data_IF_325471557522
#
_entry.id   IF_325471557522
#
_cell.length_a   1.000
_cell.length_b   1.000
_cell.length_c   1.000
_cell.angle_alpha   90.00
_cell.angle_beta   90.00
_cell.angle_gamma   90.00
#
_symmetry.space_group_name_H-M   'P 1'
#
loop_
_entity.id
_entity.type
_entity.pdbx_description
1 polymer ?
#
# COMPACT_ATOMS: atom_id res chain seq x y z
N UNK A 1 -5.87 -1.53 -6.17
CA UNK A 1 -5.67 -2.68 -7.51
C UNK A 1 -5.67 -1.35 -8.24
N UNK A 2 -6.51 -0.47 -8.04
CA UNK A 2 -6.55 0.61 -9.23
C UNK A 2 -6.09 1.91 -8.53
N UNK A 3 -4.94 2.52 -9.17
CA UNK A 3 -4.43 3.62 -8.82
C UNK A 3 -4.77 4.80 -9.19
N UNK A 4 -4.78 6.17 -8.76
CA UNK A 4 -4.72 7.50 -9.40
C UNK A 4 -3.48 7.84 -9.11
N UNK A 5 -3.09 7.97 -9.97
CA UNK A 5 -1.14 8.28 -10.61
C UNK A 5 -1.39 9.71 -10.70
N UNK A 6 -2.87 10.76 -10.46
CA UNK A 6 -2.28 11.61 -10.94
C UNK A 6 -1.71 12.31 -9.35
N UNK A 7 -1.82 11.65 -8.10
CA UNK A 7 -1.99 11.85 -6.94
C UNK A 7 -0.30 11.45 -6.88
N UNK A 8 1.05 12.37 -6.95
CA UNK A 8 2.66 11.99 -6.60
C UNK A 8 2.92 11.68 -5.34
N UNK A 9 1.90 11.04 -4.06
CA UNK A 9 2.65 10.62 -3.20
C UNK A 9 2.77 9.17 -3.49
N UNK A 10 3.52 8.20 -2.96
CA UNK A 10 4.07 6.71 -2.65
C UNK A 10 4.09 6.24 -1.58
N UNK A 11 3.43 5.07 -1.43
CA UNK A 11 3.15 4.76 0.10
C UNK A 11 4.47 3.39 -0.21
N UNK A 12 5.67 3.15 0.73
CA UNK A 12 6.61 3.07 0.85
C UNK A 12 6.92 1.75 1.61
N UNK A 13 7.34 0.57 1.24
CA UNK A 13 7.75 0.24 2.58
C UNK A 13 8.43 0.09 3.85
N UNK A 14 8.06 0.27 4.71
CA UNK A 14 9.32 0.16 5.97
C UNK A 14 8.78 -0.69 7.30
N UNK A 15 8.59 -1.82 6.61
CA UNK A 15 8.14 -3.20 7.74
C UNK A 15 9.97 -3.24 8.38
N UNK A 16 11.14 -2.97 7.51
CA UNK A 16 12.21 -3.88 8.17
C UNK A 16 12.64 -3.17 9.35
N UNK A 17 11.95 -1.62 9.35
CA UNK A 17 12.31 -0.96 10.34
C UNK A 17 12.00 -0.89 11.67
N UNK A 18 10.88 -1.85 12.06
CA UNK A 18 9.88 -2.18 13.18
C UNK A 18 10.14 -3.89 13.29
N UNK A 19 11.18 -4.47 12.42
CA UNK A 19 11.29 -5.65 13.18
C UNK A 19 12.02 -5.96 14.67
N UNK A 20 11.26 -6.84 15.37
CA UNK A 20 12.16 -6.86 16.50
C UNK A 20 11.62 -5.21 17.37
N UNK A 21 10.80 -4.64 16.87
CA UNK A 21 10.52 -3.47 17.79
C UNK A 21 9.67 -3.54 18.97
N UNK A 22 9.65 -2.90 19.95
CA UNK A 22 9.20 -2.78 21.40
C UNK A 22 7.62 -2.12 21.04
N UNK A 23 7.70 -1.40 19.86
CA UNK A 23 6.23 -0.97 19.67
C UNK A 23 5.46 -2.01 18.84
N UNK A 24 4.66 -2.83 19.78
CA UNK A 24 3.97 -4.04 19.51
C UNK A 24 2.83 -3.38 17.89
N UNK A 25 2.56 -2.16 18.12
CA UNK A 25 1.66 -1.87 17.18
C UNK A 25 2.18 -1.54 15.56
N UNK A 26 3.83 -1.50 15.29
CA UNK A 26 4.04 -1.70 14.17
C UNK A 26 4.93 -3.03 14.08
N UNK A 27 5.57 -3.64 15.28
CA UNK A 27 6.43 -4.66 15.59
C UNK A 27 6.23 -5.85 14.41
N UNK A 28 6.94 -6.86 14.08
CA UNK A 28 7.23 -7.98 13.16
C UNK A 28 6.10 -7.71 12.27
N UNK A 29 5.02 -6.99 11.84
CA UNK A 29 4.02 -6.37 10.48
C UNK A 29 4.70 -5.81 9.49
N UNK A 30 3.74 -6.19 8.51
CA UNK A 30 3.73 -5.24 7.24
C UNK A 30 3.70 -3.87 7.54
N UNK A 31 4.72 -2.77 7.55
CA UNK A 31 4.26 -1.76 7.64
C UNK A 31 4.28 -0.74 6.19
N UNK A 32 3.30 -0.09 5.86
CA UNK A 32 3.32 1.08 4.81
C UNK A 32 3.03 2.36 5.14
N UNK A 33 4.30 3.19 5.03
CA UNK A 33 4.32 4.59 5.24
C UNK A 33 4.29 5.71 3.91
N UNK A 34 3.05 6.57 4.24
CA UNK A 34 3.31 7.54 3.09
C UNK A 34 3.65 9.40 3.63
N UNK A 35 4.25 9.79 3.21
CA UNK A 35 5.35 10.52 3.46
C UNK A 35 4.73 11.91 2.79
N UNK A 36 4.96 13.09 3.46
CA UNK A 36 4.43 14.58 2.54
C UNK A 36 5.41 15.23 2.74
N UNK A 37 6.00 16.52 2.15
CA UNK A 37 6.90 17.68 2.87
C UNK A 37 5.73 18.49 2.86
N UNK A 38 6.37 19.76 3.48
CA UNK A 38 5.78 21.12 3.69
C UNK A 38 4.05 20.83 4.51
N UNK A 39 4.12 19.59 5.51
CA UNK A 39 2.09 19.74 5.34
C UNK A 39 2.31 20.25 7.08
N UNK A 40 1.33 21.31 6.79
CA UNK A 40 0.61 22.11 7.35
C UNK A 40 -0.24 21.80 7.90
N UNK A 41 -0.90 20.35 8.08
CA UNK A 41 -2.35 20.10 8.60
C UNK A 41 -2.32 20.53 10.49
N UNK A 42 -3.30 20.81 10.34
CA UNK A 42 -3.22 20.91 12.16
C UNK A 42 -3.79 19.85 12.67
N UNK A 43 -3.61 19.49 14.70
CA UNK A 43 -4.09 18.28 14.92
C UNK A 43 -5.38 17.84 15.10
N UNK A 44 -6.03 18.99 14.92
CA UNK A 44 -7.65 18.59 14.34
C UNK A 44 -8.26 17.81 12.76
N UNK A 45 -7.25 18.34 12.03
CA UNK A 45 -7.34 17.49 10.48
C UNK A 45 -6.56 16.41 10.47
N UNK A 46 -5.74 16.28 11.22
CA UNK A 46 -5.15 14.79 11.39
C UNK A 46 -5.95 13.65 12.01
N UNK A 47 -6.62 14.02 13.35
CA UNK A 47 -7.25 13.77 13.81
C UNK A 47 -8.53 12.85 13.28
N UNK A 48 -9.50 13.86 12.31
CA UNK A 48 -10.23 13.95 11.16
C UNK A 48 -9.90 12.93 10.29
N UNK A 49 -8.72 13.29 9.50
CA UNK A 49 -7.76 12.11 8.46
C UNK A 49 -7.46 10.72 9.32
N UNK A 50 -7.41 10.48 10.43
CA UNK A 50 -6.88 8.86 10.94
C UNK A 50 -8.52 8.40 11.00
N UNK A 51 -9.40 9.34 11.46
CA UNK A 51 -10.84 8.53 11.56
C UNK A 51 -11.38 7.92 10.34
N UNK A 52 -11.31 9.03 9.72
CA UNK A 52 -12.15 8.86 7.96
C UNK A 52 -11.13 7.66 7.19
N UNK A 53 -9.80 7.36 7.62
CA UNK A 53 -8.69 6.08 7.18
C UNK A 53 -9.48 4.90 7.79
N UNK A 54 -9.59 5.12 9.40
CA UNK A 54 -10.40 4.07 9.95
C UNK A 54 -11.90 3.54 9.74
N UNK A 55 -12.56 4.68 9.23
CA UNK A 55 -13.79 4.42 8.32
C UNK A 55 -14.12 3.65 7.33
N UNK A 56 -12.84 4.12 6.66
CA UNK A 56 -13.06 3.52 5.11
C UNK A 56 -12.38 1.68 5.24
N UNK A 57 -11.02 1.85 5.92
CA UNK A 57 -10.70 0.20 6.60
C UNK A 57 -10.74 -0.64 7.29
N UNK A 58 -11.35 0.31 8.37
CA UNK A 58 -11.55 -0.75 9.55
C UNK A 58 -10.40 -0.42 10.07
N UNK A 59 -9.34 -0.06 9.56
CA UNK A 59 -7.87 -0.55 10.61
C UNK A 59 -7.33 0.94 10.58
N UNK A 60 -6.69 0.94 12.36
CA UNK A 60 -5.95 2.24 12.65
C UNK A 60 -4.62 2.37 12.01
N UNK A 61 -4.23 4.20 11.68
CA UNK A 61 -3.21 4.26 11.22
C UNK A 61 -2.15 5.43 11.97
N UNK A 62 -1.20 4.77 12.48
CA UNK A 62 -0.25 6.31 13.26
C UNK A 62 0.83 7.22 12.50
N UNK A 63 0.72 8.41 13.12
CA UNK A 63 1.50 9.19 12.54
C UNK A 63 2.60 9.91 13.41
N UNK A 64 2.92 10.55 12.71
CA UNK A 64 4.43 11.70 13.27
C UNK A 64 4.64 12.75 12.44
N UNK A 65 5.55 14.07 13.11
CA UNK A 65 5.94 14.96 11.69
C UNK A 65 7.23 15.12 12.05
N UNK A 66 8.21 15.99 11.38
CA UNK A 66 9.29 16.57 11.44
C UNK A 66 9.11 17.91 11.90
N UNK A 67 10.11 18.54 12.79
CA UNK A 67 10.52 19.43 13.51
C UNK A 67 11.11 20.58 12.48
N UNK A 68 10.88 21.07 12.46
CA UNK A 68 12.64 22.68 11.97
C UNK A 68 14.30 21.86 12.19
N UNK A 69 14.15 21.32 13.54
CA UNK A 69 15.28 21.03 14.29
C UNK A 69 15.34 19.15 13.54
N UNK A 70 14.78 18.86 12.44
CA UNK A 70 14.51 17.44 12.15
C UNK A 70 13.98 16.46 12.85
N UNK A 71 13.78 16.48 13.96
CA UNK A 71 13.32 16.13 14.94
C UNK A 71 11.87 15.18 14.66
N UNK A 72 11.77 13.89 15.44
CA UNK A 72 10.27 13.42 14.30
C UNK A 72 9.29 13.80 16.52
N UNK A 73 8.27 14.35 16.13
CA UNK A 73 7.18 15.01 16.88
C UNK A 73 5.82 14.87 16.72
N UNK A 74 5.16 14.62 18.03
CA UNK A 74 3.20 14.15 18.11
C UNK A 74 3.38 13.08 17.37
N UNK A 75 2.02 12.40 17.27
CA UNK A 75 1.28 10.79 17.43
C UNK A 75 2.64 9.38 17.99
N UNK A 76 3.04 9.00 17.57
CA UNK A 76 3.92 8.01 18.09
C UNK A 76 5.17 8.47 18.26
N UNK A 77 5.92 9.92 18.22
CA UNK A 77 7.45 10.18 17.73
C UNK A 77 8.18 9.35 18.67
N UNK A 78 7.47 9.04 20.03
CA UNK A 78 8.46 8.68 21.33
C UNK A 78 8.77 7.33 20.93
N UNK A 79 7.74 6.59 20.79
CA UNK A 79 8.08 4.90 20.33
C UNK A 79 9.37 4.53 19.08
N UNK A 80 9.42 5.79 18.12
CA UNK A 80 10.67 5.45 17.33
C UNK A 80 11.77 6.30 17.25
N UNK A 81 12.27 6.68 18.45
CA UNK A 81 13.25 6.96 18.58
C UNK A 81 14.56 6.37 18.11
N UNK A 82 14.49 5.34 18.30
CA UNK A 82 15.74 3.89 17.93
C UNK A 82 15.39 3.87 16.47
N UNK A 83 14.30 4.16 15.66
CA UNK A 83 14.05 3.98 14.28
C UNK A 83 14.37 5.24 13.33
N UNK A 84 14.61 6.56 14.18
CA UNK A 84 14.53 7.80 13.50
C UNK A 84 15.40 8.31 12.43
N UNK A 85 16.41 7.91 12.11
CA UNK A 85 17.39 7.52 11.23
C UNK A 85 17.22 7.36 10.08
N UNK A 86 16.99 5.74 10.33
CA UNK A 86 16.54 4.82 9.29
C UNK A 86 15.23 5.18 8.84
N UNK A 87 14.33 5.73 9.27
CA UNK A 87 12.98 6.17 8.51
C UNK A 87 13.41 7.62 8.23
N UNK A 88 14.17 8.47 8.35
CA UNK A 88 14.10 9.59 8.17
C UNK A 88 15.12 9.37 6.75
N UNK A 89 16.21 8.64 6.60
CA UNK A 89 16.71 8.11 5.38
C UNK A 89 16.06 7.46 4.28
N UNK A 90 15.06 6.55 4.74
CA UNK A 90 13.85 5.61 3.70
C UNK A 90 13.21 6.33 3.48
N UNK A 91 12.51 7.46 3.66
CA UNK A 91 11.37 8.23 3.44
C UNK A 91 12.13 9.83 2.91
N UNK A 92 12.79 10.23 3.25
CA UNK A 92 14.03 11.02 2.63
C UNK A 92 13.20 12.19 3.51
N UNK A 93 12.89 12.03 4.73
CA UNK A 93 12.10 13.52 5.95
C UNK A 93 13.22 14.47 5.54
N UNK A 94 12.11 15.52 5.85
CA UNK A 94 12.98 16.84 5.84
C UNK A 94 12.20 17.70 6.75
N UNK A 95 12.41 18.63 7.53
CA UNK A 95 11.77 19.53 8.56
C UNK A 95 9.86 20.26 7.84
N UNK A 96 9.30 19.98 8.58
CA UNK A 96 7.92 20.38 7.67
C UNK A 96 7.48 19.08 7.38
N UNK A 97 8.05 17.89 7.24
CA UNK A 97 7.63 16.43 6.46
C UNK A 97 6.05 15.88 7.98
N UNK A 98 5.26 14.99 6.78
CA UNK A 98 4.37 14.31 7.99
C UNK A 98 4.32 13.12 7.27
N UNK A 99 4.38 11.90 8.15
CA UNK A 99 4.28 10.36 8.23
C UNK A 99 3.29 10.14 8.53
N UNK A 100 2.47 9.22 7.63
CA UNK A 100 1.56 8.77 8.21
C UNK A 100 1.87 6.85 7.59
N UNK A 101 1.41 6.13 8.99
CA UNK A 101 1.66 4.73 9.08
C UNK A 101 0.36 3.68 9.05
N UNK A 102 0.84 2.46 7.82
CA UNK A 102 -0.60 1.79 8.38
C UNK A 102 0.36 0.55 8.68
N UNK A 103 -0.44 -0.24 9.25
CA UNK A 103 0.28 -1.74 9.42
C UNK A 103 -0.44 -2.83 10.29
N UNK A 104 -0.13 -4.03 9.84
CA UNK A 104 -1.09 -5.20 9.92
C UNK A 104 -0.60 -6.32 8.52
N UNK A 105 -1.20 -7.36 8.89
CA UNK A 105 -0.90 -8.11 7.31
C UNK A 105 -1.33 -7.76 6.26
N UNK A 106 -0.63 -8.38 5.53
CA UNK A 106 0.22 -7.70 4.23
C UNK A 106 -1.23 -7.05 2.98
N UNK A 107 -2.42 -7.81 2.93
CA UNK A 107 -3.34 -6.97 2.30
C UNK A 107 -3.88 -5.48 3.16
N UNK A 108 -4.14 -5.51 4.34
CA UNK A 108 -4.61 -4.79 5.50
C UNK A 108 -3.65 -3.43 5.76
N UNK A 109 -1.82 -3.35 5.26
CA UNK A 109 -1.61 -2.55 5.46
C UNK A 109 -1.11 -2.42 3.84
N UNK A 110 -1.68 -2.80 2.86
CA UNK A 110 -1.70 -2.15 1.63
C UNK A 110 -2.84 -1.17 1.26
N UNK A 111 -4.28 -1.96 1.84
CA UNK A 111 -5.57 -1.49 1.66
C UNK A 111 -5.02 0.02 2.21
N UNK A 112 -4.83 -0.09 3.95
CA UNK A 112 -4.78 1.31 4.44
C UNK A 112 -4.02 2.02 3.65
N UNK A 113 -2.62 1.80 3.16
CA UNK A 113 -2.14 2.65 3.17
C UNK A 113 -2.49 3.48 1.86
N UNK A 114 -3.25 2.84 0.91
CA UNK A 114 -3.74 3.19 -0.42
C UNK A 114 -4.64 4.52 -0.31
N UNK A 115 -5.62 3.86 0.97
CA UNK A 115 -6.71 4.95 1.40
C UNK A 115 -5.97 6.45 2.02
N UNK A 116 -4.84 6.33 2.32
CA UNK A 116 -4.33 7.36 3.08
C UNK A 116 -3.67 8.37 1.80
N UNK A 117 -2.72 7.63 1.10
CA UNK A 117 -2.56 8.20 -0.11
C UNK A 117 -3.53 9.26 -0.66
N UNK A 118 -4.60 7.97 -1.16
CA UNK A 118 -5.48 8.82 -1.70
C UNK A 118 -6.07 10.41 -0.96
N UNK A 119 -6.32 10.05 0.28
CA UNK A 119 -6.71 11.21 1.35
C UNK A 119 -6.03 12.09 1.48
N UNK A 120 -4.36 12.03 1.20
CA UNK A 120 -3.05 12.83 1.83
C UNK A 120 -3.00 14.09 0.40
N UNK A 121 -3.25 13.28 -0.92
CA UNK A 121 -2.98 13.99 -2.09
C UNK A 121 -3.72 14.69 -2.42
N UNK A 122 -5.57 14.43 -1.75
CA UNK A 122 -6.97 15.53 -2.41
C UNK A 122 -6.95 16.44 -1.55
N UNK A 123 -6.36 16.10 0.11
CA UNK A 123 -6.38 17.40 1.20
C UNK A 123 -5.58 18.21 0.77
N UNK A 124 -4.02 17.78 0.67
CA UNK A 124 -2.99 18.60 0.55
C UNK A 124 -2.86 18.99 -0.93
N UNK A 125 -2.67 20.57 -1.11
CA UNK A 125 -2.94 21.12 -2.10
C UNK A 125 -1.06 21.16 -3.00
N UNK A 126 -1.23 20.39 -4.22
CA UNK A 126 -0.12 20.34 -4.72
C UNK A 126 0.37 19.04 -5.14
N UNK A 127 -0.53 18.22 -5.08
CA UNK A 127 0.37 16.75 -5.00
C UNK A 127 -1.31 16.06 -5.19
N UNK A 128 -2.19 16.77 -6.01
CA UNK A 128 -3.41 16.34 -7.14
C UNK A 128 -3.69 17.14 -7.90
N UNK A 129 -3.89 16.76 -9.27
CA UNK A 129 -4.38 17.43 -10.53
C UNK A 129 -5.14 16.99 -11.10
N UNK A 130 -6.24 17.71 -10.93
CA UNK A 130 -7.47 17.73 -11.25
C UNK A 130 -7.85 17.01 -13.13
N UNK A 131 -7.03 17.91 -13.89
CA UNK A 131 -7.60 18.77 -14.61
C UNK A 131 -6.34 17.00 -15.65
N UNK A 132 -5.47 16.65 -15.16
CA UNK A 132 -4.31 15.43 -15.59
C UNK A 132 -5.48 14.22 -15.82
N UNK A 133 -5.30 13.20 -16.99
CA UNK A 133 -5.08 12.42 -17.54
C UNK A 133 -4.24 11.46 -17.45
N UNK A 134 -4.25 10.67 -15.96
CA UNK A 134 -3.15 9.66 -16.04
C UNK A 134 -3.25 8.00 -15.93
N UNK A 135 -2.62 7.43 -17.09
CA UNK A 135 -2.94 6.38 -17.24
C UNK A 135 -1.73 4.77 -16.82
N UNK A 136 -2.41 3.71 -16.36
CA UNK A 136 -1.74 2.61 -15.84
C UNK A 136 -2.01 1.57 -16.46
N UNK A 137 -0.91 0.58 -16.68
CA UNK A 137 -1.31 -0.67 -16.82
C UNK A 137 -1.20 -1.47 -15.33
N UNK A 138 -1.92 -2.64 -14.89
CA UNK A 138 -1.97 -3.01 -14.16
C UNK A 138 -1.87 -4.85 -14.44
N UNK A 139 -0.71 -5.24 -13.67
CA UNK A 139 0.00 -7.16 -14.86
C UNK A 139 0.09 -6.95 -13.65
N UNK A 140 0.50 -8.61 -13.92
CA UNK A 140 0.70 -9.84 -13.03
C UNK A 140 0.11 -9.76 -12.30
N UNK A 141 -1.11 -9.95 -12.58
CA UNK A 141 -2.20 -10.34 -11.35
C UNK A 141 -2.31 -11.82 -10.72
N UNK A 142 -1.96 -11.94 -9.12
CA UNK A 142 -1.89 -13.45 -9.10
C UNK A 142 -3.30 -14.53 -9.66
N UNK A 143 -2.72 -15.50 -10.15
CA UNK A 143 -3.57 -16.67 -10.61
C UNK A 143 -4.57 -16.98 -9.42
N UNK A 144 -3.65 -17.62 -8.74
CA UNK A 144 -4.23 -18.22 -7.34
C UNK A 144 -4.56 -17.42 -6.03
N UNK A 145 -5.49 -17.79 -5.14
CA UNK A 145 -5.52 -17.29 -3.87
C UNK A 145 -6.01 -18.68 -2.97
N UNK A 146 -5.97 -18.17 -1.58
CA UNK A 146 -6.06 -18.92 -0.69
C UNK A 146 -7.69 -18.13 -0.34
N UNK A 147 -8.92 -18.77 -0.40
CA UNK A 147 -10.28 -18.52 0.07
C UNK A 147 -10.57 -17.73 1.55
N UNK A 148 -10.89 -16.57 1.81
CA UNK A 148 -10.53 -16.36 2.88
C UNK A 148 -12.27 -17.08 3.87
N UNK A 149 -12.97 -17.67 3.19
CA UNK A 149 -14.35 -18.44 4.13
C UNK A 149 -13.85 -19.88 3.52
N UNK A 150 -13.43 -20.61 2.20
CA UNK A 150 -13.18 -21.79 2.25
C UNK A 150 -11.59 -21.97 2.41
N UNK A 151 -10.91 -21.55 3.36
CA UNK A 151 -9.37 -21.74 3.16
C UNK A 151 -9.01 -22.80 1.79
N UNK A 152 -9.56 -23.11 0.70
CA UNK A 152 -8.96 -23.84 -0.41
C UNK A 152 -8.04 -22.77 -1.19
N UNK A 153 -7.39 -23.56 -2.16
CA UNK A 153 -6.92 -22.43 -3.03
C UNK A 153 -8.23 -22.29 -4.74
N UNK A 154 -8.42 -21.25 -4.49
CA UNK A 154 -9.34 -20.57 -5.44
C UNK A 154 -8.87 -19.63 -6.93
N UNK A 155 -9.23 -19.24 -7.92
CA UNK A 155 -9.01 -18.43 -8.94
C UNK A 155 -9.00 -16.79 -8.07
N UNK A 156 -8.24 -16.15 -8.09
CA UNK A 156 -8.27 -14.95 -7.85
C UNK A 156 -9.09 -13.95 -8.75
N UNK A 157 -8.91 -14.23 -10.11
CA UNK A 157 -9.87 -13.23 -10.75
C UNK A 157 -10.61 -14.07 -12.01
N UNK A 158 -9.69 -14.20 -13.07
CA UNK A 158 -10.64 -14.93 -14.38
C UNK A 158 -9.95 -16.46 -14.50
N UNK A 159 -10.72 -17.55 -14.13
CA UNK A 159 -10.43 -18.83 -14.51
C UNK A 159 -9.70 -19.26 -15.93
N UNK A 160 -10.46 -18.30 -17.12
CA UNK A 160 -9.89 -18.33 -18.30
C UNK A 160 -8.55 -17.92 -18.54
N UNK A 161 -7.89 -16.52 -17.70
CA UNK A 161 -6.77 -16.38 -17.89
C UNK A 161 -5.55 -17.39 -17.82
N UNK A 162 -4.78 -17.15 -19.11
CA UNK A 162 -3.28 -18.22 -19.23
C UNK A 162 -2.39 -17.94 -18.30
N UNK A 163 -1.90 -18.94 -17.32
CA UNK A 163 -1.15 -19.21 -16.45
C UNK A 163 0.15 -18.46 -17.10
N UNK A 164 1.15 -17.57 -16.34
CA UNK A 164 2.23 -17.40 -16.74
C UNK A 164 3.45 -18.60 -16.81
N UNK A 165 3.68 -19.08 -18.46
CA UNK A 165 4.81 -20.11 -18.09
C UNK A 165 3.92 -21.31 -18.84
N UNK A 166 2.42 -20.94 -18.79
CA UNK A 166 1.33 -22.00 -19.40
C UNK A 166 1.20 -23.33 -18.40
N UNK A 167 0.79 -24.35 -19.18
CA UNK A 167 0.64 -25.97 -18.85
C UNK A 167 2.15 -26.31 -17.97
N UNK A 168 3.23 -25.48 -18.26
CA UNK A 168 4.50 -26.37 -17.48
C UNK A 168 4.99 -25.69 -16.18
N UNK A 169 3.83 -24.48 -16.16
CA UNK A 169 4.24 -24.04 -14.69
C UNK A 169 3.15 -24.63 -13.63
N UNK A 170 2.15 -25.10 -14.33
CA UNK A 170 1.20 -26.16 -13.38
C UNK A 170 1.54 -27.52 -13.37
N UNK A 171 2.26 -27.88 -14.11
CA UNK A 171 3.17 -29.14 -13.90
C UNK A 171 4.37 -29.10 -13.10
N UNK A 172 5.29 -27.85 -12.93
CA UNK A 172 6.25 -27.77 -12.13
C UNK A 172 6.31 -27.50 -10.71
N UNK A 173 4.54 -26.90 -10.58
CA UNK A 173 3.98 -26.66 -9.46
C UNK A 173 3.81 -28.24 -8.37
N UNK A 174 3.64 -29.38 -9.10
CA UNK A 174 3.62 -30.86 -8.92
C UNK A 174 2.59 -30.82 -7.50
N UNK A 175 1.33 -29.65 -7.63
CA UNK A 175 0.49 -29.48 -6.00
C UNK A 175 0.80 -29.04 -4.99
N UNK A 176 2.12 -28.34 -5.04
CA UNK A 176 2.55 -27.73 -3.92
C UNK A 176 2.02 -26.24 -3.58
N UNK A 177 1.48 -25.89 -2.43
CA UNK A 177 0.63 -24.76 -3.00
C UNK A 177 1.76 -23.38 -2.81
N UNK A 178 2.51 -22.78 -1.89
CA UNK A 178 3.40 -22.19 -2.40
C UNK A 178 3.98 -21.70 -3.99
N UNK A 179 4.08 -22.87 -4.61
CA UNK A 179 4.57 -22.62 -6.11
C UNK A 179 2.86 -21.89 -7.14
N UNK A 180 1.87 -23.08 -6.58
CA UNK A 180 0.67 -22.45 -7.37
C UNK A 180 0.43 -21.20 -6.57
N UNK A 181 0.60 -20.64 -5.56
CA UNK A 181 0.62 -18.96 -5.61
C UNK A 181 0.94 -18.39 -5.91
N UNK A 182 2.62 -18.68 -6.32
CA UNK A 182 3.23 -17.84 -6.83
C UNK A 182 3.08 -17.88 -8.74
N UNK A 183 2.27 -18.37 -9.05
CA UNK A 183 2.04 -18.56 -10.52
C UNK A 183 0.78 -17.15 -10.74
N UNK A 184 1.48 -16.22 -11.57
CA UNK A 184 0.80 -15.13 -12.26
C UNK A 184 -0.05 -15.80 -13.26
N UNK A 185 -1.63 -14.57 -13.58
CA UNK A 185 -2.11 -14.73 -15.06
C UNK A 185 -1.71 -13.69 -15.93
N UNK A 186 -1.25 -13.97 -17.08
CA UNK A 186 -1.30 -13.07 -17.99
C UNK A 186 -2.84 -12.50 -18.23
N UNK A 187 -2.90 -11.55 -17.48
CA UNK A 187 -3.87 -10.56 -17.43
C UNK A 187 -3.71 -9.10 -17.23
N UNK A 188 -4.58 -8.30 -17.56
CA UNK A 188 -3.97 -6.90 -17.62
C UNK A 188 -5.48 -6.12 -17.63
N UNK A 189 -5.32 -4.99 -16.70
CA UNK A 189 -6.46 -4.42 -16.54
C UNK A 189 -6.14 -2.26 -17.19
N UNK A 190 -6.37 -1.87 -18.09
CA UNK A 190 -5.74 -0.37 -17.90
C UNK A 190 -6.87 0.33 -17.37
N UNK A 191 -6.01 1.17 -16.38
CA UNK A 191 -6.37 1.84 -15.06
C UNK A 191 -6.07 3.52 -15.45
N UNK A 192 -7.39 3.97 -15.38
CA UNK A 192 -7.21 6.07 -16.29
C UNK A 192 -7.98 6.65 -14.58
N UNK A 193 -7.08 7.51 -14.09
CA UNK A 193 -7.75 8.10 -13.02
C UNK A 193 -8.08 7.49 -11.58
N UNK A 194 -7.53 6.48 -11.41
CA UNK A 194 -7.87 4.93 -10.52
C UNK A 194 -9.16 4.35 -10.90
N UNK A 195 -10.06 4.55 -12.36
CA UNK A 195 -10.63 4.09 -12.52
C UNK A 195 -10.66 2.65 -13.69
N UNK A 196 -10.94 1.60 -13.34
CA UNK A 196 -10.74 0.48 -14.41
C UNK A 196 -11.63 0.82 -15.38
N UNK A 197 -10.79 0.85 -17.02
CA UNK A 197 -11.00 1.41 -17.83
C UNK A 197 -11.37 0.58 -19.12
N UNK A 198 -10.93 -0.54 -19.32
CA UNK A 198 -10.84 -1.88 -19.78
C UNK A 198 -9.80 -2.60 -19.42
N UNK A 199 -10.46 -4.13 -19.30
CA UNK A 199 -9.49 -5.50 -18.90
C UNK A 199 -9.76 -6.09 -20.01
N UNK A 200 -8.33 -7.27 -20.31
CA UNK A 200 -8.37 -8.22 -20.79
C UNK A 200 -7.37 -9.13 -20.21
N UNK A 201 -7.54 -10.21 -20.70
CA UNK A 201 -6.58 -11.84 -20.50
C UNK A 201 -6.18 -12.43 -21.89
N UNK A 202 -5.00 -13.03 -21.74
CA UNK A 202 -4.44 -13.84 -22.93
C UNK A 202 -5.64 -15.22 -22.42
N UNK A 203 -6.05 -16.19 -22.97
CA UNK A 203 -7.09 -16.83 -22.88
C UNK A 203 -6.44 -18.87 -22.88
N UNK A 204 -6.41 -19.21 -21.70
CA UNK A 204 -6.18 -20.59 -21.53
C UNK A 204 -7.15 -21.07 -22.82
N UNK A 205 -6.25 -22.54 -23.02
CA UNK A 205 -6.71 -23.27 -24.10
C UNK A 205 -7.38 -24.92 -23.70
#
# INVERSE_FOLDING_TARGET
>A
DKPDLRIDLTATNVSSLFAGSAFEVLADKTVKAVAISNCALTRKQIDKLLADVEVQTGSKACWVKVDENGNLTGGVSKFLTDCKDALTAKLNLKPGSFVCMAAGKKAVAQKTAGVIRTMLGKRIPGHFDEEQYALCWIVDFPMYEIGEESGALEFCHNPFSMPQGGLKALEDAEGDMDKLLAIKADQYDLVVNGYESASGAVRNH
#
